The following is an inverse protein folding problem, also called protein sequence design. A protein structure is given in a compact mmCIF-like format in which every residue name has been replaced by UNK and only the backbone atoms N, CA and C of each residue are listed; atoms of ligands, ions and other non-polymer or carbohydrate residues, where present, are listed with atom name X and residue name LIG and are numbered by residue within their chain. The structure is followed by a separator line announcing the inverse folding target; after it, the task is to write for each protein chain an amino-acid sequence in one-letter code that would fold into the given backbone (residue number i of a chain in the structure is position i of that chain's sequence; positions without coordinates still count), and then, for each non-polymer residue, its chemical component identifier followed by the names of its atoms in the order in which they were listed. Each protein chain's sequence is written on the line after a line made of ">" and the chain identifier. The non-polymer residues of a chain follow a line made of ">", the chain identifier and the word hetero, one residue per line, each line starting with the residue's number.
data_IF_558699132915
#
_entry.id   IF_558699132915
#
_cell.length_a   1.000
_cell.length_b   1.000
_cell.length_c   1.000
_cell.angle_alpha   90.00
_cell.angle_beta   90.00
_cell.angle_gamma   90.00
#
_symmetry.space_group_name_H-M   'P 1'
#
loop_
_entity.id
_entity.type
_entity.pdbx_description
1 polymer ?
#
# COMPACT_ATOMS: atom_id res chain seq x y z
N UNK A 1 1.57 15.28 -8.94
CA UNK A 1 2.67 14.36 -7.76
C UNK A 1 1.66 14.12 -6.94
N UNK A 2 1.02 12.88 -6.64
CA UNK A 2 0.00 13.17 -5.58
C UNK A 2 1.19 12.56 -4.22
N UNK A 3 0.76 12.97 -3.12
CA UNK A 3 1.32 12.39 -1.95
C UNK A 3 0.10 12.22 -1.35
N UNK A 4 1.14 11.04 0.07
CA UNK A 4 0.00 10.14 0.86
C UNK A 4 0.49 9.95 2.24
N UNK A 5 -0.46 9.85 3.16
CA UNK A 5 0.10 9.19 4.26
C UNK A 5 -0.48 8.04 4.90
N UNK A 6 0.11 6.99 4.72
CA UNK A 6 0.32 5.73 4.99
C UNK A 6 0.43 5.29 6.80
N UNK A 7 -0.12 4.69 7.00
CA UNK A 7 0.37 3.35 7.86
C UNK A 7 0.68 1.83 7.29
N UNK A 8 1.82 1.42 7.74
CA UNK A 8 2.14 0.45 7.50
C UNK A 8 3.66 -0.10 7.65
N UNK A 9 4.51 -1.03 6.89
CA UNK A 9 5.87 -1.11 6.95
C UNK A 9 6.61 -0.87 5.58
N UNK A 10 7.86 -0.82 5.49
CA UNK A 10 9.11 -0.48 4.46
C UNK A 10 8.96 -2.21 3.98
N UNK A 11 8.56 -2.58 2.25
CA UNK A 11 8.79 -3.94 1.64
C UNK A 11 9.66 -3.62 1.26
N UNK A 12 11.37 -4.23 1.00
CA UNK A 12 12.62 -4.26 0.59
C UNK A 12 12.59 -4.67 -1.05
N UNK A 13 12.76 -3.68 -2.09
CA UNK A 13 12.96 -4.44 -3.32
C UNK A 13 13.88 -5.73 -3.73
N UNK A 14 14.24 -5.96 -2.68
CA UNK A 14 15.42 -7.79 -3.03
C UNK A 14 13.58 -9.09 -2.65
N UNK A 15 12.97 -8.37 -1.47
CA UNK A 15 12.12 -9.15 -0.62
C UNK A 15 10.80 -9.26 -1.80
N UNK A 16 10.62 -8.11 -2.39
CA UNK A 16 9.50 -7.93 -3.28
C UNK A 16 9.49 -8.51 -4.33
N UNK A 17 11.01 -8.69 -5.02
CA UNK A 17 11.38 -9.58 -6.18
C UNK A 17 11.71 -10.91 -5.62
N UNK A 18 12.29 -11.10 -4.90
CA UNK A 18 11.91 -13.05 -4.30
C UNK A 18 10.43 -13.46 -4.12
N UNK A 19 9.74 -12.66 -3.61
CA UNK A 19 8.01 -12.99 -3.42
C UNK A 19 7.68 -13.01 -4.80
N UNK A 20 7.48 -12.24 -5.88
CA UNK A 20 7.60 -12.12 -7.35
C UNK A 20 7.84 -13.73 -7.70
N UNK A 21 8.79 -13.77 -7.61
CA UNK A 21 9.49 -15.16 -8.29
C UNK A 21 9.00 -16.45 -7.40
N UNK A 22 9.30 -16.37 -6.36
CA UNK A 22 8.33 -17.68 -5.33
C UNK A 22 7.02 -17.86 -5.56
N UNK A 23 6.51 -16.93 -6.04
CA UNK A 23 4.88 -16.88 -5.93
C UNK A 23 4.60 -17.15 -7.75
N UNK A 24 5.62 -16.93 -8.30
CA UNK A 24 4.89 -16.99 -9.72
C UNK A 24 4.47 -16.15 -10.58
N UNK A 25 4.83 -14.96 -10.46
CA UNK A 25 3.83 -13.63 -10.72
C UNK A 25 4.45 -13.11 -11.58
N UNK A 26 4.14 -13.74 -13.27
CA UNK A 26 4.54 -13.30 -14.58
C UNK A 26 4.05 -12.03 -14.53
N UNK A 27 3.53 -11.82 -14.25
CA UNK A 27 2.47 -10.01 -14.76
C UNK A 27 2.80 -9.11 -14.24
N UNK A 28 3.80 -9.63 -12.87
CA UNK A 28 4.21 -8.64 -11.89
C UNK A 28 5.66 -8.03 -12.43
N UNK A 29 5.43 -6.56 -11.62
CA UNK A 29 6.66 -6.06 -12.59
C UNK A 29 7.18 -5.58 -11.02
N UNK A 30 8.03 -6.12 -10.51
CA UNK A 30 8.72 -6.01 -8.96
C UNK A 30 9.44 -4.52 -9.01
N UNK A 31 9.95 -3.98 -9.69
CA UNK A 31 10.68 -2.63 -9.66
C UNK A 31 9.46 -1.62 -10.18
N UNK A 32 8.23 -1.56 -9.95
CA UNK A 32 7.11 -0.64 -9.95
C UNK A 32 5.76 -1.51 -9.46
N UNK A 33 5.55 -1.20 -8.34
CA UNK A 33 4.73 -2.41 -7.83
C UNK A 33 3.35 -1.43 -7.43
N UNK A 34 3.02 -0.33 -7.60
CA UNK A 34 1.85 0.28 -7.89
C UNK A 34 1.69 0.20 -8.94
N UNK A 35 2.16 -0.14 -10.51
CA UNK A 35 1.40 -0.07 -11.34
C UNK A 35 0.51 -1.25 -11.53
N UNK A 36 -1.09 -0.98 -11.72
CA UNK A 36 -2.10 -1.33 -12.31
C UNK A 36 -2.11 -2.75 -12.09
N UNK A 37 -1.77 -3.70 -13.11
CA UNK A 37 -1.12 -4.81 -13.37
C UNK A 37 -0.75 -5.87 -12.09
N UNK A 38 0.77 -4.83 -11.86
CA UNK A 38 1.51 -5.29 -10.95
C UNK A 38 0.66 -5.86 -9.49
N UNK A 39 0.03 -4.35 -8.72
CA UNK A 39 -0.50 -4.00 -7.51
C UNK A 39 -1.58 -5.35 -7.77
N UNK A 40 -2.70 -5.38 -8.39
CA UNK A 40 -3.57 -6.20 -8.86
C UNK A 40 -3.19 -7.74 -8.18
N UNK A 41 -2.29 -8.44 -9.58
CA UNK A 41 -1.96 -9.42 -9.04
C UNK A 41 -1.01 -9.91 -7.63
N UNK A 42 -0.17 -8.70 -7.01
CA UNK A 42 0.48 -8.88 -6.06
C UNK A 42 -1.13 -9.11 -4.63
N UNK A 43 -1.88 -8.33 -4.83
CA UNK A 43 -3.04 -8.27 -4.01
C UNK A 43 -3.82 -9.21 -3.89
N UNK A 44 -3.81 -10.02 -5.19
CA UNK A 44 -4.95 -10.76 -5.11
C UNK A 44 -3.87 -12.01 -4.75
N UNK A 45 -2.90 -12.27 -4.75
CA UNK A 45 -1.92 -13.26 -4.08
C UNK A 45 -2.03 -13.32 -2.81
N UNK A 46 -1.82 -12.17 -2.43
CA UNK A 46 -1.73 -11.85 -0.98
C UNK A 46 -3.02 -12.20 -0.37
N UNK A 47 -3.87 -11.94 -0.66
CA UNK A 47 -5.21 -11.73 -0.26
C UNK A 47 -5.36 -13.81 -0.55
N UNK A 48 -5.22 -14.54 -1.63
CA UNK A 48 -5.41 -15.96 -1.69
C UNK A 48 -4.47 -16.26 -0.51
N UNK A 49 -3.31 -16.45 -0.72
CA UNK A 49 -1.69 -16.92 0.21
C UNK A 49 -2.07 -16.86 1.99
N UNK A 50 -2.21 -15.98 2.24
CA UNK A 50 -2.58 -14.84 3.73
C UNK A 50 -4.50 -15.25 4.20
N UNK A 51 -4.95 -16.38 4.65
CA UNK A 51 -6.26 -16.69 4.94
C UNK A 51 -6.36 -15.76 6.39
N UNK A 52 -5.71 -15.68 6.67
CA UNK A 52 -5.85 -14.35 8.10
C UNK A 52 -6.56 -12.73 8.09
N UNK A 53 -6.18 -12.63 6.64
CA UNK A 53 -6.47 -11.01 6.11
C UNK A 53 -8.10 -10.78 6.20
N UNK A 54 -8.11 -9.21 6.57
CA UNK A 54 -9.64 -9.23 6.90
C UNK A 54 -10.62 -9.31 5.48
N UNK A 55 -11.96 -9.69 5.52
CA UNK A 55 -12.39 -9.68 4.11
C UNK A 55 -13.01 -7.93 4.49
N UNK A 56 -12.49 -7.29 3.51
CA UNK A 56 -13.36 -5.93 3.46
C UNK A 56 -14.52 -6.54 2.74
N UNK A 57 -15.43 -6.29 3.29
CA UNK A 57 -16.95 -5.58 2.60
C UNK A 57 -16.71 -4.63 2.44
N UNK A 58 -17.68 -4.10 0.80
CA UNK A 58 -17.38 -3.30 0.48
C UNK A 58 -18.21 -1.81 0.74
N UNK A 59 -18.30 -1.46 2.23
CA UNK A 59 -19.09 -0.51 2.51
C UNK A 59 -18.29 0.44 3.58
N UNK A 60 -17.48 0.29 3.53
CA UNK A 60 -16.95 1.25 3.95
C UNK A 60 -16.07 2.54 3.49
N UNK A 61 -16.54 3.41 3.34
CA UNK A 61 -16.44 4.78 3.33
C UNK A 61 -15.05 5.84 3.61
N UNK A 62 -14.00 5.25 2.74
CA UNK A 62 -13.05 6.22 3.01
C UNK A 62 -12.90 7.22 2.15
N UNK A 63 -12.89 8.69 2.89
CA UNK A 63 -13.05 10.15 2.72
C UNK A 63 -12.97 10.25 1.27
N UNK A 64 -14.12 10.81 0.39
CA UNK A 64 -13.96 10.53 -1.17
C UNK A 64 -12.59 11.70 -1.61
N UNK A 65 -11.75 10.98 -2.37
CA UNK A 65 -10.70 10.84 -2.70
C UNK A 65 -11.19 12.31 -4.07
N UNK A 66 -10.60 13.97 -4.57
CA UNK A 66 -10.97 14.34 -5.41
C UNK A 66 -11.00 13.74 -6.49
N UNK A 67 -10.00 13.14 -6.69
CA UNK A 67 -10.03 12.07 -8.19
C UNK A 67 -10.16 11.09 -7.80
N UNK A 68 -11.30 10.72 -8.84
CA UNK A 68 -12.17 8.99 -8.93
C UNK A 68 -11.18 8.15 -8.56
N UNK A 69 -11.00 7.13 -8.14
CA UNK A 69 -10.50 5.90 -7.89
C UNK A 69 -9.84 5.49 -8.94
N UNK A 70 -10.69 5.55 -10.04
CA UNK A 70 -9.92 5.00 -11.51
C UNK A 70 -8.59 5.92 -12.03
N UNK A 71 -8.58 6.99 -11.25
CA UNK A 71 -7.24 7.59 -11.74
C UNK A 71 -5.80 8.06 -11.19
N UNK A 72 -6.02 6.80 -9.52
CA UNK A 72 -5.46 6.77 -8.45
C UNK A 72 -4.76 5.37 -8.36
N UNK A 73 -3.62 5.27 -8.79
CA UNK A 73 -2.79 3.96 -8.76
C UNK A 73 -2.62 3.17 -7.32
N UNK A 74 -3.24 3.94 -6.31
CA UNK A 74 -3.28 3.29 -4.99
C UNK A 74 -4.76 3.26 -4.74
N UNK A 75 -5.27 3.84 -4.51
CA UNK A 75 -6.95 4.02 -4.86
C UNK A 75 -7.53 3.18 -5.35
N UNK A 76 -7.37 3.25 -6.50
CA UNK A 76 -7.77 1.77 -7.42
C UNK A 76 -8.15 0.26 -6.77
N UNK A 77 -7.32 0.23 -5.81
CA UNK A 77 -7.46 -1.31 -5.13
C UNK A 77 -7.82 -1.04 -4.16
N UNK A 78 -8.89 -0.42 -3.83
CA UNK A 78 -9.31 0.29 -2.57
C UNK A 78 -10.43 -1.03 -2.12
N UNK A 79 -10.90 -2.14 -2.20
CA UNK A 79 -11.75 -2.94 -2.33
C UNK A 79 -10.69 -3.79 -1.01
N UNK A 80 -9.22 -4.18 -1.38
CA UNK A 80 -8.25 -5.03 -1.04
C UNK A 80 -7.95 -4.55 0.56
N UNK A 81 -7.89 -4.68 1.74
CA UNK A 81 -7.46 -4.69 3.17
C UNK A 81 -5.87 -3.97 2.76
N UNK A 82 -5.08 -4.94 2.28
CA UNK A 82 -3.67 -4.14 2.14
C UNK A 82 -3.50 -3.31 0.55
N UNK A 83 -3.16 -2.22 1.04
CA UNK A 83 -2.42 -1.11 0.09
C UNK A 83 -0.84 -1.34 -0.25
N UNK A 84 -0.46 -1.31 -1.78
CA UNK A 84 0.88 -0.76 -1.89
C UNK A 84 1.14 0.13 -2.37
N UNK A 85 2.05 0.93 -1.96
CA UNK A 85 2.71 2.38 -2.17
C UNK A 85 4.59 2.00 -2.79
N UNK A 86 4.72 3.36 -3.52
CA UNK A 86 5.70 3.33 -4.16
C UNK A 86 6.65 4.99 -3.59
N UNK A 87 7.64 5.20 -2.98
CA UNK A 87 8.23 6.78 -3.87
C UNK A 87 8.44 6.67 -5.50
N UNK A 88 8.08 8.17 -5.87
CA UNK A 88 8.49 8.34 -7.26
C UNK A 88 8.79 9.48 -7.42
N UNK A 89 9.86 9.77 -8.10
CA UNK A 89 10.20 10.97 -8.38
C UNK A 89 10.81 10.93 -10.16
N UNK A 90 9.77 11.66 -10.41
CA UNK A 90 9.91 12.14 -12.50
C UNK A 90 11.07 12.50 -12.79
N UNK A 91 11.88 13.80 -11.91
CA UNK A 91 13.07 13.81 -11.73
C UNK A 91 14.31 13.41 -11.70
N UNK A 92 13.98 12.25 -10.81
CA UNK A 92 15.04 10.77 -10.17
C UNK A 92 15.64 10.18 -11.92
N UNK A 93 16.53 10.35 -12.43
CA UNK A 93 17.15 9.54 -13.78
C UNK A 93 18.11 8.69 -13.13
N UNK A 94 19.07 8.52 -11.79
CA UNK A 94 20.11 7.96 -11.74
C UNK A 94 19.69 6.30 -11.26
N UNK A 95 18.60 6.32 -10.44
CA UNK A 95 17.71 5.07 -9.56
C UNK A 95 16.63 5.12 -9.61
N UNK A 96 16.80 3.77 -11.24
CA UNK A 96 15.52 2.98 -11.86
C UNK A 96 14.18 2.91 -10.36
N UNK A 97 14.76 2.53 -9.43
CA UNK A 97 13.39 1.82 -8.62
C UNK A 97 13.83 1.99 -7.25
N UNK A 98 13.35 2.69 -6.52
CA UNK A 98 13.98 2.43 -4.68
C UNK A 98 13.79 1.49 -3.96
N UNK A 99 14.71 1.85 -3.25
CA UNK A 99 15.34 0.53 -2.75
C UNK A 99 14.10 -0.17 -1.27
N UNK A 100 12.70 0.21 -1.33
CA UNK A 100 11.42 -0.14 -0.92
C UNK A 100 10.12 0.49 -1.21
N UNK A 101 9.12 -0.17 -1.15
CA UNK A 101 7.74 0.04 -1.39
C UNK A 101 7.10 -0.31 0.08
N UNK A 102 5.97 0.08 0.08
CA UNK A 102 5.29 0.26 1.49
C UNK A 102 4.03 -0.89 1.18
N UNK A 103 3.77 -1.39 2.31
CA UNK A 103 2.57 -2.38 2.54
C UNK A 103 1.85 -1.92 3.47
N UNK A 104 0.81 -1.32 3.34
CA UNK A 104 0.23 -0.56 4.95
C UNK A 104 -1.17 -1.22 3.92
N UNK A 105 -2.22 -0.63 5.53
CA UNK A 105 -3.73 -0.96 5.85
C UNK A 105 -4.61 0.12 5.85
N UNK A 106 -4.01 1.11 6.50
CA UNK A 106 -4.60 2.45 5.83
C UNK A 106 -3.65 3.87 4.71
N UNK A 107 -4.26 4.23 4.16
CA UNK A 107 -3.76 5.11 3.08
C UNK A 107 -4.98 6.46 2.70
N UNK A 108 -4.17 7.27 2.66
CA UNK A 108 -5.06 8.24 2.35
C UNK A 108 -4.13 9.65 1.50
N UNK A 109 -4.99 10.03 0.30
CA UNK A 109 -4.42 11.48 -0.77
C UNK A 109 -4.65 12.11 -0.16
N UNK A 110 -3.35 12.91 0.04
CA UNK A 110 -3.32 14.60 0.23
C UNK A 110 -2.80 15.31 -0.88
N UNK A 111 -4.30 16.37 -1.03
CA UNK A 111 -4.01 17.05 -2.39
C UNK A 111 -3.92 18.64 -2.33
N UNK A 112 -4.14 19.08 -0.60
CA UNK A 112 -3.40 20.09 -0.36
C UNK A 112 -2.64 20.27 0.74
N UNK A 113 -3.59 19.84 2.40
CA UNK A 113 -3.31 19.29 3.28
C UNK A 113 -3.83 17.87 4.32
N UNK A 114 -3.47 17.45 5.35
CA UNK A 114 -4.19 16.63 6.25
C UNK A 114 -3.53 17.44 7.64
N UNK A 115 -4.57 17.12 8.78
CA UNK A 115 -4.38 17.20 9.87
C UNK A 115 -3.65 15.62 10.47
N UNK A 116 -2.38 15.49 10.76
CA UNK A 116 -2.06 14.14 10.75
C UNK A 116 -2.39 13.58 11.89
N UNK A 117 -2.42 14.46 13.18
CA UNK A 117 -3.05 13.90 14.54
C UNK A 117 -4.21 13.41 14.27
N UNK A 118 -5.67 14.21 13.66
CA UNK A 118 -6.87 13.88 13.49
C UNK A 118 -7.08 12.65 12.65
N UNK A 119 -6.02 11.82 11.60
CA UNK A 119 -6.41 11.12 10.66
C UNK A 119 -5.81 9.76 11.46
N UNK A 120 -4.15 9.82 12.88
CA UNK A 120 -4.13 8.85 13.52
C UNK A 120 -5.22 8.43 14.47
N UNK A 121 -6.12 9.57 14.86
CA UNK A 121 -7.18 9.43 15.47
C UNK A 121 -8.26 8.65 15.14
N UNK A 122 -8.42 8.77 13.84
CA UNK A 122 -9.36 8.27 13.11
C UNK A 122 -9.05 6.94 12.89
N UNK A 123 -7.93 6.48 12.25
CA UNK A 123 -7.45 5.17 12.58
C UNK A 123 -7.52 4.33 13.22
N UNK A 124 -7.71 4.91 14.54
CA UNK A 124 -7.39 4.40 15.55
C UNK A 124 -9.00 3.77 16.18
N UNK A 125 -9.65 4.46 15.87
CA UNK A 125 -11.04 4.50 16.34
C UNK A 125 -11.74 3.17 15.11
N UNK A 126 -11.19 3.22 13.87
CA UNK A 126 -11.87 2.39 12.91
C UNK A 126 -11.16 1.06 13.82
N UNK A 127 -9.48 0.86 13.64
CA UNK A 127 -9.14 -0.37 13.84
C UNK A 127 -9.89 -0.90 15.20
N UNK A 128 -10.33 -0.33 16.27
CA UNK A 128 -10.79 -0.40 17.51
C UNK A 128 -12.43 -0.96 17.25
N UNK A 129 -13.10 -0.26 16.30
CA UNK A 129 -14.53 -0.99 15.71
C UNK A 129 -14.06 -2.06 15.01
N UNK A 130 -13.06 -1.65 13.79
CA UNK A 130 -12.82 -3.51 12.96
C UNK A 130 -12.96 -4.62 13.94
N UNK A 131 -11.69 -4.61 15.28
CA UNK A 131 -11.04 -5.65 15.84
C UNK A 131 -10.74 -6.83 14.71
N UNK A 132 -10.21 -6.16 14.06
CA UNK A 132 -9.69 -7.63 13.62
C UNK A 132 -8.19 -8.23 13.55
N UNK A 133 -7.54 -7.73 14.92
CA UNK A 133 -6.60 -8.86 15.44
C UNK A 133 -5.06 -7.89 14.90
N UNK A 134 -4.46 -8.85 15.01
CA UNK A 134 -2.45 -8.50 14.84
C UNK A 134 -2.19 -9.18 12.95
N UNK A 135 -3.34 -8.53 12.11
CA UNK A 135 -3.47 -9.22 10.69
C UNK A 135 -2.40 -8.52 9.65
N UNK A 136 -2.08 -7.21 10.50
CA UNK A 136 -0.68 -6.87 9.51
C UNK A 136 0.60 -6.87 10.09
N UNK A 137 0.91 -6.83 11.25
CA UNK A 137 2.20 -7.91 11.96
C UNK A 137 2.46 -8.99 11.52
N UNK A 138 1.19 -9.89 11.49
CA UNK A 138 1.42 -11.12 11.15
C UNK A 138 2.06 -11.21 9.27
N UNK A 139 1.22 -10.50 9.02
CA UNK A 139 1.80 -10.24 7.23
C UNK A 139 3.08 -9.43 7.39
N UNK A 140 3.47 -8.77 7.95
CA UNK A 140 4.66 -7.97 7.84
C UNK A 140 5.71 -9.32 8.28
N UNK A 141 5.62 -9.88 9.27
CA UNK A 141 6.45 -11.20 10.05
C UNK A 141 6.95 -12.29 8.55
N UNK A 142 5.77 -11.98 7.72
CA UNK A 142 5.77 -13.35 6.86
C UNK A 142 6.28 -12.23 5.30
N UNK A 143 6.04 -11.22 4.96
CA UNK A 143 6.55 -10.26 3.99
C UNK A 143 8.13 -9.73 4.27
N UNK A 144 8.73 -9.13 5.57
CA UNK A 144 9.42 -8.49 5.90
C UNK A 144 9.68 -8.09 7.53
N UNK A 145 10.18 -9.61 7.75
CA UNK A 145 10.39 -9.73 9.37
C UNK A 145 11.26 -8.53 10.22
N UNK A 146 10.79 -8.26 11.17
CA UNK A 146 11.28 -7.38 11.61
C UNK A 146 11.09 -5.74 11.41
N UNK A 147 10.51 -5.31 10.31
CA UNK A 147 10.30 -3.77 9.83
C UNK A 147 9.35 -3.49 10.96
N UNK A 148 9.48 -2.05 11.37
CA UNK A 148 8.43 -1.21 12.22
C UNK A 148 7.40 -0.72 11.45
N UNK A 149 6.21 -0.75 11.98
CA UNK A 149 4.77 -0.28 11.50
C UNK A 149 4.70 1.26 12.09
N UNK A 150 4.45 1.61 10.84
CA UNK A 150 4.77 3.44 11.69
C UNK A 150 3.71 4.34 9.77
N UNK A 151 3.50 5.61 10.56
CA UNK A 151 3.22 6.25 10.13
C UNK A 151 4.46 7.03 8.75
N UNK A 152 4.18 7.19 7.50
CA UNK A 152 4.92 7.23 6.63
C UNK A 152 4.25 8.49 5.35
N UNK A 153 5.05 9.84 5.20
CA UNK A 153 4.27 10.25 4.36
C UNK A 153 4.93 10.34 2.47
N UNK A 154 4.33 9.58 1.85
CA UNK A 154 4.99 9.03 0.82
C UNK A 154 4.57 10.18 -0.84
N UNK A 155 5.66 10.17 -1.17
CA UNK A 155 5.39 11.02 -2.71
C UNK A 155 5.39 10.14 -3.50
N UNK A 156 4.51 10.06 -4.75
CA UNK A 156 4.65 9.63 -5.97
C UNK A 156 4.56 10.37 -6.96
N UNK A 157 5.02 10.49 -7.72
CA UNK A 157 5.32 11.29 -8.61
C UNK A 157 4.68 10.75 -10.19
N UNK A 158 4.49 9.79 -10.30
CA UNK A 158 3.66 8.74 -11.28
C UNK A 158 2.32 9.32 -11.49
N UNK A 159 1.95 9.71 -12.44
CA UNK A 159 1.34 9.71 -12.92
C UNK A 159 0.15 8.91 -14.37
N UNK A 160 1.54 8.72 -15.33
CA UNK A 160 1.28 7.53 -16.37
C UNK A 160 2.29 6.39 -16.69
N UNK A 161 3.22 6.08 -15.71
CA UNK A 161 4.22 5.73 -16.44
C UNK A 161 3.78 4.15 -17.01
#
# INVERSE_FOLDING_TARGET
>A
MPTYLCHGFRWTRRLIRIFVILEDLDDAAPDWITGRATSAVILERLGTKFDYLPQRDDNLTVPPSRVPDSEDSVLVNQSSPVKLLEEYDPEETSISARPFAYVADHVIRIDLSVNVLEEMARYEALVKERNEGNWLERLRDELQQGAPIEWYVVVNGDEER
#
